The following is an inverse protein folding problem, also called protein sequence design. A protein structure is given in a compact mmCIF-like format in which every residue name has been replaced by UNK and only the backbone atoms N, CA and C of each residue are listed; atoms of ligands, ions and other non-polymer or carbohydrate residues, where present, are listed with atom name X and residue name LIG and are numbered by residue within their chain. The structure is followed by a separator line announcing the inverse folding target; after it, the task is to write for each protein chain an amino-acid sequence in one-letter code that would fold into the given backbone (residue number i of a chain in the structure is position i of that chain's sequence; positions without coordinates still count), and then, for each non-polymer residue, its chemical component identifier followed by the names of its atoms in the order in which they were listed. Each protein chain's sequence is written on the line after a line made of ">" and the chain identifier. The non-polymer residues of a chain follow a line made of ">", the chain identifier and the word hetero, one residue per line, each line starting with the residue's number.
data_IF_399396979299
#
_entry.id   IF_399396979299
#
_cell.length_a   1.000
_cell.length_b   1.000
_cell.length_c   1.000
_cell.angle_alpha   90.00
_cell.angle_beta   90.00
_cell.angle_gamma   90.00
#
_symmetry.space_group_name_H-M   'P 1'
#
loop_
_entity.id
_entity.type
_entity.pdbx_description
1 polymer ?
#
# COMPACT_ATOMS: atom_id res chain seq x y z
N UNK A 1 -7.72 39.52 9.40
CA UNK A 1 -6.74 38.60 9.52
C UNK A 1 -7.17 37.34 10.20
N UNK A 2 -7.97 37.88 11.58
CA UNK A 2 -8.56 36.57 12.00
C UNK A 2 -9.59 35.49 11.64
N UNK A 3 -10.62 36.57 11.58
CA UNK A 3 -11.74 35.95 10.53
C UNK A 3 -11.41 34.83 9.37
N UNK A 4 -10.21 35.39 8.73
CA UNK A 4 -9.92 34.33 7.24
C UNK A 4 -9.12 33.49 7.99
N UNK A 5 -8.43 33.43 9.24
CA UNK A 5 -7.63 32.40 9.66
C UNK A 5 -8.78 30.96 10.00
N UNK A 6 -9.63 31.81 11.07
CA UNK A 6 -10.40 30.97 11.64
C UNK A 6 -11.67 30.42 10.28
N UNK A 7 -11.75 31.04 9.52
CA UNK A 7 -12.63 30.26 8.42
C UNK A 7 -11.78 28.89 7.84
N UNK A 8 -10.47 29.30 7.41
CA UNK A 8 -9.73 28.18 7.18
C UNK A 8 -9.59 27.41 7.63
N UNK A 9 -9.08 27.37 9.27
CA UNK A 9 -9.17 26.36 9.94
C UNK A 9 -10.27 25.70 10.42
N UNK A 10 -11.23 25.87 10.47
CA UNK A 10 -12.03 25.38 10.82
C UNK A 10 -12.76 24.50 9.23
N UNK A 11 -12.91 25.34 8.20
CA UNK A 11 -12.51 24.32 7.14
C UNK A 11 -12.20 23.33 6.78
N UNK A 12 -10.54 23.50 7.27
CA UNK A 12 -9.69 22.19 7.09
C UNK A 12 -10.00 21.16 8.07
N UNK A 13 -10.99 21.38 9.52
CA UNK A 13 -11.01 20.73 9.81
C UNK A 13 -11.90 20.01 9.64
N UNK A 14 -13.53 20.48 9.14
CA UNK A 14 -14.62 19.94 8.45
C UNK A 14 -13.63 19.19 6.88
N UNK A 15 -13.08 18.82 6.13
CA UNK A 15 -12.79 18.35 5.23
C UNK A 15 -11.66 17.39 5.80
N UNK A 16 -10.88 17.42 6.86
CA UNK A 16 -10.45 16.07 7.38
C UNK A 16 -11.43 15.08 8.49
N UNK A 17 -12.59 15.79 8.70
CA UNK A 17 -13.52 14.88 9.37
C UNK A 17 -14.04 14.00 8.14
N UNK A 18 -14.58 14.80 6.68
CA UNK A 18 -14.82 14.47 5.49
C UNK A 18 -14.22 13.04 5.18
N UNK A 19 -12.80 13.35 5.21
CA UNK A 19 -11.81 12.27 4.54
C UNK A 19 -11.83 11.22 5.36
N UNK A 20 -12.21 11.54 6.90
CA UNK A 20 -11.83 10.64 7.64
C UNK A 20 -13.22 9.26 7.24
N UNK A 21 -14.29 10.04 7.74
CA UNK A 21 -15.71 9.30 7.08
C UNK A 21 -15.44 8.32 6.01
N UNK A 22 -15.21 9.29 4.56
CA UNK A 22 -15.07 8.67 3.43
C UNK A 22 -13.71 7.25 3.55
N UNK A 23 -12.59 7.41 4.31
CA UNK A 23 -11.80 6.39 4.70
C UNK A 23 -12.16 5.21 5.06
N UNK A 24 -12.82 5.19 6.65
CA UNK A 24 -13.82 4.12 7.25
C UNK A 24 -14.47 3.58 6.67
N UNK A 25 -15.63 3.89 5.29
CA UNK A 25 -16.28 3.56 4.51
C UNK A 25 -15.64 2.67 3.49
N UNK A 26 -14.30 3.22 3.04
CA UNK A 26 -13.30 2.43 2.25
C UNK A 26 -12.96 1.34 2.94
N UNK A 27 -12.14 1.09 4.22
CA UNK A 27 -11.83 0.19 5.01
C UNK A 27 -12.77 -0.88 5.21
N UNK A 28 -14.24 -0.95 5.57
CA UNK A 28 -14.90 -1.48 6.28
C UNK A 28 -15.48 -2.19 4.51
N UNK A 29 -15.63 -1.60 3.03
CA UNK A 29 -15.92 -2.20 2.08
C UNK A 29 -14.56 -2.38 0.97
N UNK A 30 -13.49 -2.59 1.21
CA UNK A 30 -12.34 -2.43 0.77
C UNK A 30 -12.29 -4.09 0.75
N UNK A 31 -12.02 -5.06 -0.72
CA UNK A 31 -11.94 -6.12 -0.67
C UNK A 31 -10.73 -6.85 -0.93
N UNK A 32 -9.74 -6.25 -0.74
CA UNK A 32 -8.52 -6.86 -0.69
C UNK A 32 -7.65 -6.39 0.52
N UNK A 33 -6.80 -7.53 0.93
CA UNK A 33 -5.70 -7.32 1.99
C UNK A 33 -5.02 -5.73 1.69
N UNK A 34 -4.68 -5.26 0.89
CA UNK A 34 -3.58 -4.47 0.01
C UNK A 34 -4.39 -3.08 0.41
N UNK A 35 -5.23 -2.93 0.23
CA UNK A 35 -6.27 -1.84 0.08
C UNK A 35 -6.47 -1.59 1.51
N UNK A 36 -6.37 -2.22 2.52
CA UNK A 36 -6.60 -2.12 3.93
C UNK A 36 -5.11 -1.69 3.90
N UNK A 37 -4.30 -2.10 3.86
CA UNK A 37 -3.09 -2.04 4.40
C UNK A 37 -2.68 -0.41 4.00
N UNK A 38 -3.00 -0.04 3.05
CA UNK A 38 -2.84 1.44 2.03
C UNK A 38 -3.80 2.32 3.19
N UNK A 39 -4.96 1.76 3.32
CA UNK A 39 -6.01 2.82 3.99
C UNK A 39 -5.39 3.19 5.46
N UNK A 40 -5.09 1.88 6.00
CA UNK A 40 -4.17 2.66 7.37
C UNK A 40 -2.71 3.69 7.38
N UNK A 41 -2.36 3.25 6.40
CA UNK A 41 -1.17 4.54 5.90
C UNK A 41 -2.03 6.32 5.60
N UNK A 42 -2.83 6.17 5.31
CA UNK A 42 -3.78 6.71 4.89
C UNK A 42 -4.22 7.80 5.97
N UNK A 43 -4.95 6.92 7.12
CA UNK A 43 -5.21 7.17 8.30
C UNK A 43 -4.40 7.50 9.22
N UNK A 44 -3.40 7.20 9.48
CA UNK A 44 -2.17 7.90 10.07
C UNK A 44 -2.01 9.58 9.51
N UNK A 45 -1.72 9.62 8.25
CA UNK A 45 -1.49 10.83 7.93
C UNK A 45 -2.74 12.05 7.91
N UNK A 46 -3.90 11.23 7.94
CA UNK A 46 -4.98 11.90 8.34
C UNK A 46 -4.95 12.28 9.66
N UNK A 47 -4.48 11.83 10.55
CA UNK A 47 -4.51 12.03 12.47
C UNK A 47 -3.47 13.03 12.49
N UNK A 48 -2.57 12.73 11.57
CA UNK A 48 -0.84 14.05 11.64
C UNK A 48 -1.61 15.50 11.28
N UNK A 49 -2.66 15.44 10.31
CA UNK A 49 -3.53 16.42 10.14
C UNK A 49 -4.34 17.26 10.67
N UNK A 50 -5.06 16.62 11.45
CA UNK A 50 -5.95 16.67 11.90
C UNK A 50 -4.83 17.56 13.78
N UNK A 51 -4.30 16.72 14.05
CA UNK A 51 -3.05 17.32 15.44
C UNK A 51 -2.42 18.14 14.74
N UNK A 52 -1.61 18.80 13.35
CA UNK A 52 -1.55 19.87 13.03
C UNK A 52 -2.21 20.88 12.65
N UNK A 53 -3.79 20.87 12.07
CA UNK A 53 -4.74 22.14 12.27
C UNK A 53 -4.76 21.87 13.92
N UNK A 54 -4.62 21.36 15.13
CA UNK A 54 -5.35 21.65 16.53
C UNK A 54 -3.86 22.58 16.66
N UNK A 55 -2.66 21.89 16.78
CA UNK A 55 -1.59 22.63 17.26
C UNK A 55 -1.46 24.15 16.27
N UNK A 56 -2.21 24.59 15.22
CA UNK A 56 -2.36 25.72 14.42
C UNK A 56 -3.18 27.31 15.34
N UNK A 57 -4.42 25.67 15.69
CA UNK A 57 -5.38 26.66 16.95
C UNK A 57 -4.59 27.21 17.81
N UNK A 58 -3.88 26.03 18.65
CA UNK A 58 -3.58 26.46 20.24
C UNK A 58 -2.29 27.00 20.15
N UNK A 59 -2.02 27.03 18.83
CA UNK A 59 -0.21 27.80 19.11
C UNK A 59 0.85 26.78 19.91
N UNK A 60 0.84 26.21 19.80
CA UNK A 60 1.59 25.05 20.84
C UNK A 60 2.47 24.01 19.98
N UNK A 61 3.67 24.09 20.67
CA UNK A 61 4.44 23.26 19.84
C UNK A 61 4.99 22.15 20.50
N UNK A 62 4.38 21.74 21.27
CA UNK A 62 4.06 20.31 21.95
C UNK A 62 3.88 19.06 21.13
N UNK A 63 2.77 19.74 19.83
CA UNK A 63 2.52 18.57 19.16
C UNK A 63 3.41 18.16 18.40
N UNK A 64 4.42 19.23 17.84
CA UNK A 64 5.49 18.73 16.90
C UNK A 64 6.22 17.46 17.14
N UNK A 65 6.36 16.95 18.47
CA UNK A 65 7.38 16.03 18.34
C UNK A 65 6.06 14.75 18.51
N UNK A 66 5.13 14.70 18.69
CA UNK A 66 4.03 13.91 18.59
C UNK A 66 4.35 13.43 17.39
N UNK A 67 3.92 14.57 16.11
CA UNK A 67 3.37 14.09 14.93
C UNK A 67 4.69 13.73 14.34
N UNK A 68 6.11 14.12 15.03
CA UNK A 68 7.22 13.38 14.31
C UNK A 68 7.11 11.99 14.64
N UNK A 69 7.19 11.34 15.43
CA UNK A 69 7.01 9.78 15.53
C UNK A 69 5.35 9.57 15.30
N UNK A 70 4.50 9.67 14.87
CA UNK A 70 3.56 9.37 13.73
C UNK A 70 4.19 9.33 13.04
N UNK A 71 4.56 9.94 12.22
CA UNK A 71 5.29 10.05 10.62
C UNK A 71 5.90 9.03 10.45
N UNK A 72 6.92 8.92 11.54
CA UNK A 72 7.91 8.23 11.52
C UNK A 72 7.72 6.28 11.95
N UNK A 73 6.93 6.14 12.63
CA UNK A 73 6.05 5.00 12.70
C UNK A 73 5.14 4.85 11.20
N UNK A 74 4.44 5.57 10.52
CA UNK A 74 4.00 5.46 9.05
C UNK A 74 5.02 4.92 8.29
N UNK A 75 6.07 5.98 7.82
CA UNK A 75 7.24 5.35 7.55
C UNK A 75 7.42 3.76 7.55
N UNK A 76 7.94 3.71 8.43
CA UNK A 76 8.35 2.33 8.97
C UNK A 76 7.20 0.76 8.55
N UNK A 77 5.86 1.15 9.06
CA UNK A 77 5.00 0.64 8.33
C UNK A 77 4.84 0.10 6.87
N UNK A 78 5.15 1.19 5.83
CA UNK A 78 5.24 1.38 4.76
C UNK A 78 6.00 0.24 3.98
N UNK A 79 7.01 0.85 4.68
CA UNK A 79 8.26 0.10 4.28
C UNK A 79 8.87 -1.39 4.50
N UNK A 80 7.68 -1.72 5.96
CA UNK A 80 7.70 -3.21 5.81
C UNK A 80 6.44 -4.10 4.96
N UNK A 81 5.49 -3.09 5.18
CA UNK A 81 4.79 -3.48 3.38
C UNK A 81 4.86 -4.21 2.70
N UNK A 82 6.11 -3.00 2.09
CA UNK A 82 6.82 -3.11 0.87
C UNK A 82 7.73 -4.38 1.09
N UNK A 83 8.80 -4.28 1.72
CA UNK A 83 9.59 -5.14 1.98
C UNK A 83 8.42 -6.94 1.99
N UNK A 84 7.41 -7.02 2.59
CA UNK A 84 6.56 -8.05 2.50
C UNK A 84 6.50 -8.92 1.27
N UNK A 85 5.71 -7.58 0.87
CA UNK A 85 4.98 -7.62 -0.86
C UNK A 85 6.33 -8.01 -1.62
N UNK A 86 7.60 -7.47 -1.94
CA UNK A 86 8.51 -8.11 -3.00
C UNK A 86 9.01 -9.45 -2.30
N UNK A 87 8.68 -10.08 -1.11
CA UNK A 87 8.86 -11.25 -0.55
C UNK A 87 8.48 -12.60 -1.13
N UNK A 88 7.17 -12.21 -1.59
CA UNK A 88 6.01 -13.03 -2.00
C UNK A 88 6.17 -12.97 -3.49
N UNK A 89 6.39 -11.92 -4.15
CA UNK A 89 6.65 -11.54 -5.59
C UNK A 89 7.77 -11.75 -5.78
N UNK A 90 8.61 -12.66 -5.42
CA UNK A 90 10.19 -13.51 -5.64
C UNK A 90 9.17 -14.47 -6.53
N UNK A 91 9.28 -14.60 -7.74
CA UNK A 91 8.69 -15.56 -8.66
C UNK A 91 10.01 -17.13 -7.81
N UNK A 92 9.62 -17.33 -7.31
CA UNK A 92 9.91 -18.87 -6.87
C UNK A 92 10.11 -19.43 -8.32
N UNK A 93 11.37 -19.52 -8.59
CA UNK A 93 12.11 -20.21 -10.10
C UNK A 93 10.29 -20.74 -10.35
N UNK A 94 9.68 -20.02 -11.31
CA UNK A 94 8.91 -20.78 -12.02
C UNK A 94 10.53 -21.49 -13.13
N UNK A 95 9.95 -22.42 -13.16
CA UNK A 95 10.93 -23.39 -14.02
C UNK A 95 10.23 -22.88 -15.09
N UNK A 96 10.84 -21.86 -15.82
CA UNK A 96 10.25 -21.56 -17.24
C UNK A 96 10.11 -23.15 -18.14
N UNK A 97 8.76 -23.91 -18.20
CA UNK A 97 9.29 -25.18 -18.95
C UNK A 97 10.36 -24.79 -20.03
N UNK A 98 11.34 -24.98 -19.71
CA UNK A 98 12.15 -24.69 -20.66
C UNK A 98 11.92 -25.16 -22.26
N UNK A 99 11.70 -24.03 -22.68
CA UNK A 99 11.03 -24.57 -24.66
C UNK A 99 11.35 -25.52 -24.78
N UNK A 100 10.07 -26.30 -24.68
CA UNK A 100 10.41 -27.69 -24.91
C UNK A 100 11.24 -27.59 -26.26
N UNK A 101 11.99 -28.11 -25.90
CA UNK A 101 12.93 -28.22 -26.78
C UNK A 101 12.35 -29.85 -27.84
N UNK A 102 12.19 -28.62 -29.22
CA UNK A 102 11.28 -29.63 -29.87
C UNK A 102 11.66 -31.28 -29.66
N UNK A 103 11.11 -31.89 -29.23
CA UNK A 103 11.21 -33.76 -29.02
C UNK A 103 11.40 -34.05 -30.84
N UNK A 104 12.96 -33.85 -30.68
CA UNK A 104 13.47 -34.84 -32.13
C UNK A 104 12.59 -35.50 -32.61
N UNK A 105 12.49 -35.92 -34.16
CA UNK A 105 11.23 -36.55 -34.53
C UNK A 105 11.88 -37.63 -34.29
N UNK A 106 10.56 -38.63 -34.10
CA UNK A 106 10.66 -40.02 -33.48
C UNK A 106 11.26 -40.92 -34.23
N UNK A 107 12.74 -41.34 -34.38
CA UNK A 107 13.58 -41.55 -35.54
C UNK A 107 12.62 -43.14 -35.69
N UNK A 108 11.89 -42.64 -36.41
CA UNK A 108 11.26 -44.48 -37.23
C UNK A 108 12.11 -45.38 -37.42
N UNK A 109 11.45 -45.92 -36.13
CA UNK A 109 12.05 -47.41 -36.04
C UNK A 109 11.87 -48.31 -37.41
N UNK A 110 12.65 -48.95 -38.03
CA UNK A 110 12.63 -49.61 -39.15
C UNK A 110 11.76 -50.89 -38.38
N UNK A 111 10.40 -51.23 -39.66
CA UNK A 111 9.53 -51.98 -39.35
C UNK A 111 10.11 -53.32 -39.39
N UNK A 112 9.86 -54.02 -38.28
CA UNK A 112 10.36 -55.59 -37.99
C UNK A 112 9.98 -56.22 -38.84
N UNK A 113 9.28 -55.97 -40.09
CA UNK A 113 8.62 -56.81 -41.14
C UNK A 113 9.84 -56.72 -42.42
N UNK A 114 10.64 -55.63 -42.34
CA UNK A 114 11.77 -55.60 -43.78
C UNK A 114 13.15 -56.28 -43.42
N UNK A 115 13.05 -57.53 -42.74
CA UNK A 115 14.40 -58.19 -42.53
C UNK A 115 14.37 -59.29 -43.57
N UNK A 116 15.51 -59.72 -44.38
CA UNK A 116 14.99 -60.48 -45.19
C UNK A 116 14.94 -62.06 -44.63
#
# INVERSE_FOLDING_TARGET
>A
MKLANDILLNGALVLIVLAGALLLVRIWRGPSMLDRAVSVDIAAVLIIAAIGVNAAITRTSYYLSIMLVIAFLGFTSSVAIARFIAARDRPGTRTRPVLAVPKPPARQQPDPKERP
#
